data_IF_960896600821
#
_entry.id   IF_960896600821
#
_cell.length_a   1.000
_cell.length_b   1.000
_cell.length_c   1.000
_cell.angle_alpha   90.00
_cell.angle_beta   90.00
_cell.angle_gamma   90.00
#
_symmetry.space_group_name_H-M   'P 1'
#
loop_
_entity.id
_entity.type
_entity.pdbx_description
1 polymer ?
#
# COMPACT_ATOMS: atom_id res chain seq x y z
N UNK A 1 -8.60 13.81 28.38
CA UNK A 1 -8.82 13.17 27.38
C UNK A 1 -9.71 12.72 26.79
N UNK A 2 -9.49 13.25 25.08
CA UNK A 2 -10.32 12.48 24.20
C UNK A 2 -9.84 11.39 23.73
N UNK A 3 -10.63 10.41 24.27
CA UNK A 3 -10.44 8.93 23.89
C UNK A 3 -10.76 8.27 22.29
N UNK A 4 -9.99 8.23 21.49
CA UNK A 4 -9.82 7.56 20.37
C UNK A 4 -10.24 6.01 20.24
N UNK A 5 -10.59 5.62 19.79
CA UNK A 5 -11.24 4.36 19.35
C UNK A 5 -10.50 3.23 18.29
N UNK A 6 -9.37 2.65 17.90
CA UNK A 6 -9.19 2.09 17.04
C UNK A 6 -9.83 0.25 16.34
N UNK A 7 -10.58 0.27 15.35
CA UNK A 7 -11.01 -1.00 15.04
C UNK A 7 -10.32 -1.66 13.54
N UNK A 8 -9.74 -2.43 14.00
CA UNK A 8 -8.87 -3.16 12.61
C UNK A 8 -9.86 -3.35 10.94
N UNK A 9 -9.82 -3.19 10.09
CA UNK A 9 -10.59 -3.78 8.81
C UNK A 9 -10.85 -4.97 8.98
N UNK A 10 -10.19 -5.78 9.30
CA UNK A 10 -10.98 -6.97 9.59
C UNK A 10 -12.14 -7.59 10.45
N UNK A 11 -12.34 -6.86 11.33
CA UNK A 11 -13.65 -6.81 12.24
C UNK A 11 -14.86 -6.16 11.63
N UNK A 12 -14.54 -5.66 10.41
CA UNK A 12 -15.79 -5.11 9.39
C UNK A 12 -15.55 -6.71 8.30
N UNK A 13 -15.02 -6.96 7.66
CA UNK A 13 -14.75 -8.14 6.90
C UNK A 13 -15.37 -9.36 7.77
N UNK A 14 -15.24 -9.62 9.32
CA UNK A 14 -15.51 -11.00 9.87
C UNK A 14 -17.16 -10.44 10.17
N UNK A 15 -18.09 -9.32 9.57
CA UNK A 15 -19.49 -8.95 10.19
C UNK A 15 -19.96 -8.94 8.63
N UNK A 16 -19.39 -9.15 7.87
CA UNK A 16 -19.44 -8.83 6.44
C UNK A 16 -19.49 -10.35 5.67
N UNK A 17 -18.94 -11.57 6.19
CA UNK A 17 -18.40 -12.82 5.61
C UNK A 17 -18.32 -13.49 7.14
N UNK A 18 -19.43 -14.58 7.49
CA UNK A 18 -19.27 -15.08 8.52
C UNK A 18 -18.42 -16.08 8.65
N UNK A 19 -17.94 -16.59 7.75
CA UNK A 19 -16.83 -17.40 7.90
C UNK A 19 -15.32 -16.73 7.15
N UNK A 20 -15.01 -15.42 7.57
CA UNK A 20 -13.98 -15.10 7.32
C UNK A 20 -12.49 -15.28 7.70
N UNK A 21 -11.32 -16.06 6.67
CA UNK A 21 -10.30 -16.61 7.34
C UNK A 21 -9.23 -15.34 8.10
N UNK A 22 -9.18 -15.24 9.30
CA UNK A 22 -8.65 -14.06 9.89
C UNK A 22 -7.03 -14.56 9.44
N UNK A 23 -6.71 -15.26 9.57
CA UNK A 23 -5.31 -16.28 9.65
C UNK A 23 -4.48 -16.04 8.45
N UNK A 24 -5.03 -16.27 7.29
CA UNK A 24 -4.68 -15.89 5.79
C UNK A 24 -5.13 -14.79 5.17
N UNK A 25 -6.51 -14.36 5.70
CA UNK A 25 -7.60 -13.36 4.80
C UNK A 25 -7.68 -13.57 3.52
N UNK A 26 -8.17 -14.46 2.99
CA UNK A 26 -8.25 -15.19 1.70
C UNK A 26 -8.73 -14.25 0.98
N UNK A 27 -10.02 -13.94 1.74
CA UNK A 27 -11.25 -13.60 1.26
C UNK A 27 -11.08 -11.81 1.35
N UNK A 28 -10.19 -11.34 1.84
CA UNK A 28 -9.47 -9.66 1.69
C UNK A 28 -9.84 -9.34 0.62
N UNK A 29 -10.59 -8.35 -0.04
CA UNK A 29 -10.75 -7.97 -1.52
C UNK A 29 -10.85 -6.45 -2.04
N UNK A 30 -11.13 -6.30 -2.79
CA UNK A 30 -10.97 -4.39 -3.22
C UNK A 30 -12.60 -4.21 -2.95
N UNK A 31 -13.79 -5.12 -3.68
CA UNK A 31 -15.36 -4.89 -3.52
C UNK A 31 -16.16 -4.96 -2.25
N UNK A 32 -15.52 -5.49 -1.00
CA UNK A 32 -15.79 -5.17 0.25
C UNK A 32 -15.14 -4.12 1.02
N UNK A 33 -14.21 -4.15 0.25
CA UNK A 33 -13.48 -2.96 1.07
C UNK A 33 -14.16 -1.33 0.95
N UNK A 34 -14.64 -1.46 -0.24
CA UNK A 34 -15.32 -0.45 -1.01
C UNK A 34 -16.72 -0.51 -0.66
N UNK A 35 -17.65 -1.18 -0.20
CA UNK A 35 -18.47 -1.43 0.65
C UNK A 35 -18.68 -1.31 2.16
N UNK A 36 -17.77 -1.63 2.64
CA UNK A 36 -17.39 -1.09 4.27
C UNK A 36 -16.54 0.27 3.99
N UNK A 37 -16.31 0.66 3.06
CA UNK A 37 -15.70 2.26 3.42
C UNK A 37 -17.12 3.35 2.84
N UNK A 38 -17.71 2.73 1.82
CA UNK A 38 -19.43 3.53 1.72
C UNK A 38 -19.57 3.54 2.88
N UNK A 39 -20.14 2.54 3.51
CA UNK A 39 -20.87 2.24 4.73
C UNK A 39 -20.76 3.79 5.68
N UNK A 40 -19.14 3.06 5.82
CA UNK A 40 -18.42 3.90 6.63
C UNK A 40 -19.12 5.77 6.76
N UNK A 41 -18.95 5.95 5.64
CA UNK A 41 -18.54 7.34 5.07
C UNK A 41 -20.47 7.76 5.12
N UNK A 42 -21.93 6.85 4.94
CA UNK A 42 -23.01 6.96 5.48
C UNK A 42 -23.61 7.11 6.85
N UNK A 43 -22.77 6.43 7.56
CA UNK A 43 -23.05 6.02 8.96
C UNK A 43 -21.95 6.85 10.32
N UNK A 44 -20.61 6.83 9.57
CA UNK A 44 -20.08 7.43 10.82
C UNK A 44 -19.15 8.33 10.26
N UNK A 45 -19.92 8.97 10.10
CA UNK A 45 -19.53 10.26 8.89
C UNK A 45 -18.09 10.46 8.79
N UNK A 46 -17.67 9.57 7.89
CA UNK A 46 -16.06 9.73 7.55
C UNK A 46 -15.77 10.76 7.26
N UNK A 47 -14.50 11.73 7.61
CA UNK A 47 -13.77 12.30 7.34
C UNK A 47 -12.98 12.33 6.28
N UNK A 48 -12.27 11.24 6.33
CA UNK A 48 -10.94 10.49 5.37
C UNK A 48 -12.01 10.63 3.82
N UNK A 49 -11.83 10.58 2.58
CA UNK A 49 -12.48 10.64 1.25
C UNK A 49 -12.23 8.92 1.28
N UNK A 50 -12.75 8.17 0.89
CA UNK A 50 -12.81 6.75 1.09
C UNK A 50 -12.17 6.26 -0.42
N UNK A 51 -12.42 6.83 -1.40
CA UNK A 51 -11.97 6.60 -2.73
C UNK A 51 -10.35 7.08 -2.92
N UNK A 52 -10.11 8.30 -2.62
CA UNK A 52 -9.22 9.05 -2.36
C UNK A 52 -7.53 8.01 -1.68
N UNK A 53 -8.73 7.51 -0.82
CA UNK A 53 -7.18 6.90 0.56
C UNK A 53 -7.11 5.65 -0.37
N UNK A 54 -8.08 4.83 -0.91
CA UNK A 54 -7.67 3.71 -1.72
C UNK A 54 -6.49 4.00 -3.07
N UNK A 55 -6.93 5.46 -3.55
CA UNK A 55 -5.88 5.55 -4.15
C UNK A 55 -4.45 5.90 -3.81
N UNK A 56 -4.28 6.66 -2.52
CA UNK A 56 -3.25 6.96 -1.77
C UNK A 56 -2.27 5.34 -1.24
N UNK A 57 -3.32 4.51 -0.79
CA UNK A 57 -3.17 2.92 -0.79
C UNK A 57 -2.75 2.17 -1.99
N UNK A 58 -3.08 2.61 -3.16
CA UNK A 58 -2.44 1.32 -4.39
C UNK A 58 -1.11 2.08 -4.73
N UNK A 59 -1.02 3.49 -4.60
CA UNK A 59 0.28 4.30 -5.59
C UNK A 59 0.98 4.27 -3.97
N UNK A 60 1.10 4.18 -2.64
CA UNK A 60 1.98 3.67 -1.78
C UNK A 60 2.57 2.56 -1.59
N UNK A 61 1.50 1.28 -1.77
CA UNK A 61 1.81 -0.38 -1.85
C UNK A 61 2.86 -0.50 -3.16
N UNK A 62 2.42 0.54 -4.34
CA UNK A 62 3.40 0.08 -5.51
C UNK A 62 4.33 0.42 -5.80
N UNK A 63 4.61 1.73 -4.70
CA UNK A 63 6.06 2.68 -4.46
C UNK A 63 6.92 1.63 -4.14
N UNK A 64 6.45 1.21 -2.92
CA UNK A 64 7.10 -0.01 -1.82
C UNK A 64 7.16 -1.13 -2.16
N UNK A 65 6.39 -1.46 -2.72
CA UNK A 65 6.00 -2.68 -3.43
C UNK A 65 5.82 -3.63 -2.16
N UNK A 66 4.77 -3.25 -1.01
CA UNK A 66 3.88 -3.65 0.09
C UNK A 66 3.13 -5.28 -0.51
N UNK A 67 3.59 -6.41 -0.42
CA UNK A 67 3.36 -7.63 -0.44
C UNK A 67 1.67 -7.95 0.36
N UNK A 68 1.81 -7.52 1.40
CA UNK A 68 0.77 -7.72 2.61
C UNK A 68 0.28 -6.89 3.29
N UNK A 69 -0.62 -5.95 1.90
CA UNK A 69 -1.62 -5.26 3.04
C UNK A 69 -2.93 -5.97 3.31
N UNK A 70 -3.00 -6.43 4.52
CA UNK A 70 -4.33 -7.54 4.79
C UNK A 70 -4.75 -6.16 5.45
N UNK A 71 -6.27 -7.07 6.03
CA UNK A 71 -7.16 -6.14 6.68
C UNK A 71 -6.62 -5.80 8.02
N UNK A 72 -6.01 -6.03 8.40
CA UNK A 72 -5.18 -5.76 9.93
C UNK A 72 -4.07 -4.56 9.64
N UNK A 73 -3.94 -4.56 8.65
CA UNK A 73 -2.66 -3.18 8.19
C UNK A 73 -3.34 -1.74 7.69
N UNK A 74 -4.57 -2.12 8.43
CA UNK A 74 -5.60 -0.67 8.29
C UNK A 74 -6.63 -0.80 9.11
N UNK A 75 -7.44 0.14 9.14
CA UNK A 75 -8.77 0.11 9.83
C UNK A 75 -9.20 1.65 10.16
N UNK A 76 -10.27 1.54 11.14
CA UNK A 76 -11.40 2.79 11.34
C UNK A 76 -10.11 3.32 12.90
N UNK A 77 -9.99 4.71 12.90
CA UNK A 77 -10.18 5.49 13.99
C UNK A 77 -11.85 6.22 13.94
N UNK A 78 -12.53 6.03 15.43
CA UNK A 78 -13.27 6.35 15.70
C UNK A 78 -13.13 7.67 16.89
N UNK A 79 -13.07 8.95 16.41
CA UNK A 79 -13.42 10.08 17.69
C UNK A 79 -14.79 10.46 18.85
N UNK A 80 -14.95 10.87 19.19
CA UNK A 80 -15.98 11.31 20.06
C UNK A 80 -16.87 12.02 18.99
N UNK A 81 -18.27 11.58 19.36
CA UNK A 81 -19.10 12.47 18.39
C UNK A 81 -19.80 11.86 17.15
N UNK A 82 -19.81 10.80 17.34
CA UNK A 82 -20.01 9.32 16.31
C UNK A 82 -19.07 9.70 14.57
N UNK A 83 -18.38 10.84 14.77
CA UNK A 83 -17.19 10.80 13.62
C UNK A 83 -15.99 9.62 13.73
N UNK A 84 -15.64 9.40 12.27
CA UNK A 84 -14.76 8.76 12.03
C UNK A 84 -13.75 8.76 10.95
N UNK A 85 -12.36 8.54 10.60
CA UNK A 85 -11.61 8.38 9.89
C UNK A 85 -10.92 7.06 9.48
N UNK A 86 -10.46 6.87 8.00
CA UNK A 86 -9.56 5.54 8.14
C UNK A 86 -8.18 5.75 8.22
N UNK A 87 -7.59 5.06 9.15
CA UNK A 87 -6.41 4.90 9.89
C UNK A 87 -5.01 5.17 8.42
N UNK A 88 -4.24 6.12 8.70
CA UNK A 88 -3.19 5.74 8.28
C UNK A 88 -2.58 4.17 7.93
N UNK A 89 -1.71 4.57 6.61
CA UNK A 89 -1.55 2.70 6.45
C UNK A 89 -0.18 2.43 7.49
N UNK A 90 -0.27 1.50 8.24
CA UNK A 90 0.86 0.67 9.05
C UNK A 90 1.22 -0.68 8.89
N UNK A 91 2.04 -1.33 9.29
CA UNK A 91 2.67 -2.12 9.32
C UNK A 91 3.05 -2.86 7.88
N UNK A 92 4.08 -1.82 7.35
CA UNK A 92 4.63 -1.91 5.81
C UNK A 92 5.87 -3.11 5.75
N UNK A 93 6.33 -3.74 6.99
CA UNK A 93 7.39 -4.55 7.25
C UNK A 93 7.79 -5.38 6.10
N UNK A 94 7.19 -5.73 5.39
CA UNK A 94 7.36 -6.61 4.00
C UNK A 94 7.11 -6.07 2.54
N UNK A 95 7.85 -4.82 2.92
CA UNK A 95 7.81 -3.65 1.40
C UNK A 95 9.39 -3.62 1.31
N UNK A 96 10.21 -2.88 0.50
CA UNK A 96 11.44 -2.56 -0.01
C UNK A 96 12.18 -3.60 -0.49
N UNK A 97 11.87 -4.70 -0.92
CA UNK A 97 12.42 -5.79 -1.02
C UNK A 97 13.48 -6.71 -0.40
N UNK A 98 12.51 -6.58 1.19
CA UNK A 98 12.99 -7.05 2.57
C UNK A 98 13.98 -8.20 2.36
N UNK A 99 13.04 -9.35 1.63
CA UNK A 99 12.85 -10.66 1.30
C UNK A 99 14.07 -11.36 0.51
N UNK A 100 14.79 -9.82 -0.04
CA UNK A 100 15.76 -10.56 -1.21
C UNK A 100 17.36 -10.31 0.07
N UNK A 101 17.73 -11.38 0.14
CA UNK A 101 19.59 -10.99 0.38
C UNK A 101 20.09 -10.14 -0.45
N UNK A 102 21.28 -9.46 -0.10
CA UNK A 102 21.92 -8.29 -1.04
C UNK A 102 23.05 -9.23 -1.87
N UNK A 103 23.57 -10.46 -1.09
CA UNK A 103 24.43 -11.88 -2.21
C UNK A 103 23.53 -12.42 -3.43
N UNK A 104 22.18 -12.56 -2.99
CA UNK A 104 21.58 -12.92 -4.02
C UNK A 104 20.78 -11.84 -5.71
N UNK A 105 21.07 -10.96 -4.83
CA UNK A 105 20.80 -9.62 -6.04
C UNK A 105 21.61 -8.49 -6.53
N UNK A 106 23.10 -8.62 -6.34
CA UNK A 106 24.06 -8.15 -6.72
C UNK A 106 24.29 -8.02 -7.85
N UNK A 107 24.60 -9.68 -8.37
CA UNK A 107 24.54 -9.40 -10.13
C UNK A 107 22.99 -9.40 -11.10
N UNK A 108 22.46 -8.69 -10.29
CA UNK A 108 20.93 -8.37 -11.45
C UNK A 108 21.15 -7.16 -12.18
N UNK A 109 21.02 -7.27 -13.36
CA UNK A 109 20.42 -6.09 -14.23
C UNK A 109 19.06 -5.48 -13.97
N UNK A 110 18.81 -4.28 -14.75
CA UNK A 110 17.97 -3.62 -14.85
C UNK A 110 16.70 -4.84 -15.24
N UNK A 111 16.73 -5.40 -16.15
CA UNK A 111 15.70 -6.32 -16.70
C UNK A 111 15.34 -7.13 -15.56
N UNK A 112 16.00 -8.06 -14.95
CA UNK A 112 15.59 -8.82 -13.90
C UNK A 112 15.22 -8.08 -12.69
N UNK A 113 15.67 -6.47 -12.78
CA UNK A 113 15.28 -5.86 -11.64
C UNK A 113 13.85 -5.55 -11.99
N UNK A 114 13.50 -4.85 -13.06
CA UNK A 114 11.84 -4.68 -13.47
C UNK A 114 11.02 -6.14 -13.26
N UNK A 115 11.20 -7.26 -13.93
CA UNK A 115 10.86 -8.37 -14.26
C UNK A 115 10.46 -8.56 -12.65
N UNK A 116 11.16 -8.48 -11.79
CA UNK A 116 11.17 -8.85 -10.33
C UNK A 116 9.96 -7.96 -9.73
N UNK A 117 10.07 -6.22 -9.94
CA UNK A 117 9.38 -5.16 -9.35
C UNK A 117 7.65 -5.36 -10.09
N UNK A 118 7.70 -5.85 -11.35
CA UNK A 118 6.28 -6.39 -12.19
C UNK A 118 5.50 -7.43 -11.64
N UNK A 119 6.35 -8.18 -10.72
CA UNK A 119 5.71 -9.25 -10.26
C UNK A 119 4.57 -9.16 -8.81
N UNK A 120 4.91 -7.74 -8.31
CA UNK A 120 4.39 -7.62 -7.32
C UNK A 120 3.19 -7.00 -7.48
N UNK A 121 2.06 -7.86 -5.97
CA UNK A 121 0.94 -7.98 -5.42
C UNK A 121 0.68 -7.65 -4.61
N UNK A 122 -0.63 -6.71 -4.26
CA UNK A 122 -1.43 -6.76 -2.74
C UNK A 122 -1.67 -7.64 -2.69
N UNK A 123 -2.09 -8.64 -1.18
CA UNK A 123 -2.48 -9.27 -0.31
C UNK A 123 -4.11 -9.24 -0.78
N UNK A 124 -4.78 -7.78 -1.56
CA UNK A 124 -6.08 -7.75 -2.38
C UNK A 124 -6.52 -8.89 -3.07
N UNK A 125 -7.60 -9.20 -3.26
CA UNK A 125 -8.35 -9.78 -4.09
C UNK A 125 -9.57 -8.08 -4.89
N UNK A 126 -9.42 -8.90 -6.21
CA UNK A 126 -11.16 -7.82 -6.75
C UNK A 126 -12.21 -8.43 -6.02
N UNK A 127 -12.47 -9.65 -5.66
CA UNK A 127 -13.66 -10.22 -5.53
C UNK A 127 -13.37 -11.29 -4.34
N UNK A 128 -14.47 -11.57 -3.51
CA UNK A 128 -14.52 -12.64 -2.49
C UNK A 128 -13.96 -13.87 -3.06
N UNK A 129 -14.67 -14.65 -3.86
CA UNK A 129 -14.76 -15.51 -4.63
C UNK A 129 -13.37 -15.86 -4.88
N UNK A 130 -12.71 -14.78 -5.46
CA UNK A 130 -11.20 -15.09 -5.96
C UNK A 130 -10.14 -15.35 -5.37
N UNK A 131 -10.50 -15.78 -4.24
CA UNK A 131 -8.92 -16.23 -3.25
C UNK A 131 -8.07 -16.21 -3.35
N UNK A 132 -7.86 -16.92 -4.87
CA UNK A 132 -6.25 -17.23 -5.00
C UNK A 132 -5.55 -16.09 -6.10
N UNK A 133 -6.29 -15.47 -6.61
CA UNK A 133 -5.57 -14.34 -7.86
C UNK A 133 -5.31 -12.71 -6.98
N UNK A 134 -4.13 -12.94 -6.48
CA UNK A 134 -4.00 -11.25 -6.35
C UNK A 134 -4.14 -10.02 -7.08
N UNK A 135 -4.63 -8.93 -6.50
CA UNK A 135 -4.21 -7.53 -7.30
C UNK A 135 -3.25 -7.17 -7.94
N UNK A 136 -2.60 -7.72 -8.77
CA UNK A 136 -0.79 -6.67 -9.19
C UNK A 136 -0.84 -5.18 -9.25
N UNK A 137 0.25 -4.68 -7.81
CA UNK A 137 0.74 -2.97 -7.85
C UNK A 137 0.17 -2.27 -8.64
N UNK A 138 0.91 -2.35 -10.24
CA UNK A 138 0.84 -0.98 -11.11
C UNK A 138 -1.09 -1.67 -12.04
N UNK A 139 -1.11 -2.52 -11.85
CA UNK A 139 -2.71 -2.80 -12.60
C UNK A 139 -4.23 -2.07 -11.75
N UNK A 140 -3.75 -1.75 -10.09
CA UNK A 140 -4.76 -1.42 -9.34
C UNK A 140 -4.20 0.39 -9.53
N UNK A 141 -3.28 0.84 -9.29
CA UNK A 141 -2.87 2.02 -9.79
C UNK A 141 -3.24 2.63 -11.25
N UNK A 142 -3.48 1.80 -12.25
CA UNK A 142 -3.68 2.21 -13.53
C UNK A 142 -5.20 2.04 -13.45
N UNK A 143 -6.19 1.36 -12.82
CA UNK A 143 -7.61 1.45 -12.67
C UNK A 143 -8.01 2.13 -11.79
N UNK A 144 -7.42 2.89 -11.10
CA UNK A 144 -7.60 4.17 -9.83
C UNK A 144 -7.59 5.40 -10.79
N UNK A 145 -6.66 5.57 -11.54
CA UNK A 145 -5.74 6.82 -12.25
C UNK A 145 -7.24 7.19 -13.48
N UNK A 146 -7.71 5.62 -14.03
CA UNK A 146 -8.95 5.65 -15.32
C UNK A 146 -9.81 6.15 -14.92
N UNK A 147 -10.38 5.71 -13.38
CA UNK A 147 -12.25 5.66 -12.74
C UNK A 147 -12.75 6.94 -13.07
N UNK A 148 -12.04 8.30 -12.58
CA UNK A 148 -12.47 9.48 -12.34
C UNK A 148 -11.53 10.21 -12.99
N UNK A 149 -12.07 11.81 -12.77
CA UNK A 149 -11.13 13.21 -13.33
C UNK A 149 -10.44 13.19 -11.79
N UNK A 150 -11.21 13.37 -10.67
CA UNK A 150 -10.61 13.23 -8.83
C UNK A 150 -9.72 12.07 -8.83
N UNK A 151 -9.73 11.01 -9.16
CA UNK A 151 -8.46 9.79 -8.72
C UNK A 151 -7.52 10.39 -9.96
N UNK A 152 -7.49 10.95 -11.50
CA UNK A 152 -6.81 11.36 -11.91
C UNK A 152 -5.69 12.34 -11.71
N UNK A 153 -6.22 13.40 -10.97
CA UNK A 153 -5.94 14.93 -10.41
C UNK A 153 -4.79 14.21 -9.01
N UNK A 154 -5.56 13.49 -8.10
CA UNK A 154 -5.11 13.21 -6.76
C UNK A 154 -4.07 12.75 -7.62
N UNK A 155 -3.79 11.46 -8.13
CA UNK A 155 -2.98 10.41 -7.93
C UNK A 155 -1.58 11.32 -8.83
N UNK A 156 -1.94 12.35 -9.99
CA UNK A 156 -1.10 12.84 -10.67
C UNK A 156 -0.45 13.79 -9.47
N UNK A 157 -1.16 14.46 -8.93
CA UNK A 157 -0.84 15.76 -8.11
C UNK A 157 0.29 14.61 -6.96
N UNK A 158 0.32 13.48 -6.08
CA UNK A 158 0.56 12.85 -5.64
C UNK A 158 2.09 12.15 -6.32
N UNK A 159 2.33 11.74 -7.39
CA UNK A 159 3.26 11.36 -8.18
C UNK A 159 4.57 12.74 -8.54
N UNK A 160 3.53 14.04 -8.40
CA UNK A 160 4.42 15.15 -9.42
C UNK A 160 5.21 15.54 -7.84
N UNK A 161 4.37 15.59 -6.98
CA UNK A 161 5.08 16.22 -5.40
C UNK A 161 6.29 15.22 -4.55
N UNK A 162 6.01 14.28 -5.15
CA UNK A 162 6.92 13.10 -4.36
C UNK A 162 8.47 13.62 -5.10
N UNK A 163 9.10 13.80 -3.51
CA UNK A 163 10.37 14.19 -4.27
C UNK A 163 11.26 13.06 -3.33
N UNK A 164 11.39 12.32 -4.88
CA UNK A 164 12.20 10.64 -4.32
C UNK A 164 13.68 11.21 -3.95
N UNK A 165 14.22 12.26 -4.00
CA UNK A 165 15.40 12.54 -3.91
C UNK A 165 16.27 12.81 -3.14
N UNK A 166 14.99 13.91 -2.21
CA UNK A 166 15.15 13.96 -0.65
C UNK A 166 15.29 12.50 0.20
N UNK A 167 13.69 12.21 -0.50
CA UNK A 167 13.53 11.02 0.51
C UNK A 167 14.36 9.67 0.26
N UNK A 168 15.11 9.50 -0.74
CA UNK A 168 16.43 8.64 -0.48
C UNK A 168 17.82 9.27 0.26
N UNK A 169 17.95 10.11 0.26
CA UNK A 169 18.60 10.93 0.73
C UNK A 169 18.38 10.53 2.67
N UNK A 170 16.98 11.25 3.10
CA UNK A 170 16.96 10.53 4.41
C UNK A 170 16.58 8.98 4.70
N UNK A 171 16.91 8.20 3.67
CA UNK A 171 16.92 6.80 4.03
C UNK A 171 18.41 6.36 4.01
N UNK A 172 19.00 6.92 3.17
CA UNK A 172 20.73 6.92 3.15
C UNK A 172 21.08 7.14 4.48
N UNK A 173 20.91 8.07 5.42
CA UNK A 173 21.08 8.91 6.35
C UNK A 173 20.69 7.64 7.31
N UNK A 174 19.60 7.10 7.65
CA UNK A 174 19.53 5.80 8.39
C UNK A 174 20.76 5.15 8.26
N UNK A 175 21.44 4.31 7.29
CA UNK A 175 23.17 4.03 7.05
C UNK A 175 23.93 4.25 8.60
N UNK A 176 24.00 5.77 8.83
CA UNK A 176 25.07 5.64 9.94
C UNK A 176 24.27 5.53 11.11
N UNK A 177 23.05 5.51 11.46
CA UNK A 177 23.40 4.90 12.69
C UNK A 177 23.44 3.81 13.31
N UNK A 178 23.99 3.53 14.16
CA UNK A 178 24.79 2.67 15.01
C UNK A 178 23.77 1.69 15.69
N UNK A 179 23.58 0.10 15.09
CA UNK A 179 22.72 -0.68 15.47
C UNK A 179 24.07 -2.01 15.56
N UNK A 180 23.14 -3.08 16.33
CA UNK A 180 23.43 -4.33 16.90
C UNK A 180 23.40 -4.70 14.91
N UNK A 181 22.18 -4.85 14.12
CA UNK A 181 22.33 -5.55 13.16
C UNK A 181 22.31 -3.74 12.07
N UNK A 182 23.22 -3.68 11.31
CA UNK A 182 23.17 -2.35 11.08
C UNK A 182 22.69 -1.99 9.45
N UNK A 183 21.96 -1.41 9.27
CA UNK A 183 21.34 -0.66 7.97
C UNK A 183 22.61 -0.55 6.81
N UNK A 184 22.70 -1.23 5.82
CA UNK A 184 24.18 -1.29 5.04
C UNK A 184 23.75 -0.33 4.02
N UNK A 185 24.86 -0.01 3.82
CA UNK A 185 25.30 0.93 2.33
C UNK A 185 24.40 -0.46 0.95
N UNK A 186 24.53 -1.12 1.01
CA UNK A 186 24.60 -2.32 -0.11
C UNK A 186 22.57 -2.21 -0.14
N UNK A 187 22.28 -2.31 1.08
CA UNK A 187 20.98 -2.78 1.32
C UNK A 187 20.68 -1.04 0.83
N UNK A 188 20.69 -0.20 1.05
CA UNK A 188 20.53 1.03 0.86
C UNK A 188 20.68 1.19 -1.01
N UNK A 189 21.23 0.98 -1.31
CA UNK A 189 21.48 0.80 -2.53
C UNK A 189 20.64 -0.41 -3.23
N UNK A 190 20.26 -1.51 -2.91
CA UNK A 190 19.26 -2.22 -3.42
C UNK A 190 17.95 -1.20 -3.27
N UNK A 191 17.51 -0.91 -2.15
CA UNK A 191 16.46 -0.04 -2.00
C UNK A 191 15.80 1.24 -2.70
N UNK A 192 17.48 1.92 -3.10
CA UNK A 192 17.36 2.94 -4.26
C UNK A 192 16.79 2.55 -5.44
N UNK A 193 17.35 1.51 -5.72
CA UNK A 193 17.20 0.68 -7.36
C UNK A 193 15.34 0.43 -7.10
N UNK A 194 15.02 -0.46 -6.43
CA UNK A 194 14.10 -0.87 -6.36
C UNK A 194 12.95 0.20 -6.56
N UNK A 195 12.30 1.77 -5.58
CA UNK A 195 12.28 2.41 -5.61
C UNK A 195 12.21 3.22 -6.68
N UNK A 196 13.28 3.62 -7.06
CA UNK A 196 13.44 4.18 -8.68
C UNK A 196 12.94 3.33 -9.88
N UNK A 197 12.76 2.17 -9.96
CA UNK A 197 12.60 1.39 -10.85
C UNK A 197 10.36 1.46 -10.77
N UNK A 198 10.45 1.47 -9.36
CA UNK A 198 8.88 1.46 -9.22
C UNK A 198 8.50 2.75 -9.42
N UNK A 199 9.05 3.40 -9.20
CA UNK A 199 8.86 4.96 -9.94
C UNK A 199 8.57 5.21 -11.20
N UNK A 200 9.41 4.71 -12.27
CA UNK A 200 9.30 4.98 -13.59
C UNK A 200 8.18 3.93 -13.81
N UNK A 201 7.36 2.68 -13.34
CA UNK A 201 6.67 2.13 -13.85
C UNK A 201 5.33 2.71 -13.48
N UNK A 202 5.34 3.46 -12.28
CA UNK A 202 3.98 4.25 -11.62
C UNK A 202 3.72 5.19 -12.63
N UNK A 203 4.63 6.07 -13.15
CA UNK A 203 4.97 7.05 -14.02
C UNK A 203 4.14 6.48 -15.48
N UNK A 204 4.97 5.54 -16.01
CA UNK A 204 4.30 4.84 -17.01
C UNK A 204 2.86 4.69 -17.35
N UNK A 205 2.26 4.20 -16.25
CA UNK A 205 1.03 3.49 -16.01
C UNK A 205 -0.08 4.93 -16.64
N UNK A 206 0.71 6.28 -16.05
CA UNK A 206 -0.14 7.17 -15.89
C UNK A 206 -0.62 8.18 -17.37
N UNK A 207 0.46 7.75 -17.85
CA UNK A 207 0.97 8.28 -19.60
C UNK A 207 -0.19 8.28 -20.36
N UNK A 208 -1.03 7.98 -20.56
CA UNK A 208 -2.47 7.65 -21.41
C UNK A 208 -3.31 8.65 -21.34
#
# INVERSE_FOLDING_TARGET
MEVERFVHAGSYFKRMIPEFDDKMGKEHNLTDMAVIIRFLSMKASLKTNGLLWIAEMALFDALIGNTDRHQENWGVVYEQGKTARLSPLFDNGTSLGHERFTDNIKGWDNHRLKAYVKKGKHHLRLEREETKSRVPHFLLVKALFGLNQECSDHIKQKVDNLDLVSMLAEIEDLTKIKAEVPFTQERFEWIQKNLKVRFELIKEELKQ
#
